data_IF_793199752642
#
_entry.id   IF_793199752642
#
_cell.length_a   1.000
_cell.length_b   1.000
_cell.length_c   1.000
_cell.angle_alpha   90.00
_cell.angle_beta   90.00
_cell.angle_gamma   90.00
#
_symmetry.space_group_name_H-M   'P 1'
#
loop_
_entity.id
_entity.type
_entity.pdbx_description
1 polymer ?
#
# COMPACT_ATOMS: atom_id res chain seq x y z
N UNK A 1 -3.32 -6.02 -5.72
CA UNK A 1 -3.92 -6.07 -4.15
C UNK A 1 -3.52 -5.45 -3.40
N UNK A 2 -3.98 -4.94 -2.76
CA UNK A 2 -4.00 -4.61 -1.50
C UNK A 2 -4.99 -4.68 -0.36
N UNK A 3 -4.42 -5.21 1.07
CA UNK A 3 -5.58 -5.37 1.98
C UNK A 3 -4.56 -5.32 3.27
N UNK A 4 -5.62 -5.12 4.35
CA UNK A 4 -5.04 -5.38 5.78
C UNK A 4 -5.58 -6.46 6.71
N UNK A 5 -4.36 -6.50 7.01
CA UNK A 5 -4.57 -8.05 8.12
C UNK A 5 -5.78 -7.61 9.21
N UNK A 6 -6.12 -8.59 9.72
CA UNK A 6 -6.84 -8.52 11.18
C UNK A 6 -6.14 -8.09 12.39
N UNK A 7 -6.72 -7.27 12.97
CA UNK A 7 -5.78 -6.12 14.46
C UNK A 7 -5.49 -7.49 15.49
N UNK A 8 -4.27 -7.22 15.70
CA UNK A 8 -3.53 -7.76 16.92
C UNK A 8 -4.37 -7.43 18.23
N UNK A 9 -3.74 -7.89 19.35
CA UNK A 9 -4.15 -8.04 20.47
C UNK A 9 -3.83 -6.33 20.95
N UNK A 10 -2.96 -5.40 20.52
CA UNK A 10 -3.58 -4.22 20.65
C UNK A 10 -3.71 -3.04 19.28
N UNK A 11 -4.45 -3.79 18.63
CA UNK A 11 -5.28 -3.07 17.57
C UNK A 11 -4.06 -2.99 16.35
N UNK A 12 -2.88 -3.24 16.42
CA UNK A 12 -1.95 -2.85 15.14
C UNK A 12 -2.37 -3.88 13.86
N UNK A 13 -2.85 -3.04 12.94
CA UNK A 13 -3.00 -3.95 11.62
C UNK A 13 -1.84 -3.61 10.52
N UNK A 14 -1.73 -4.41 10.12
CA UNK A 14 -0.33 -5.05 8.73
C UNK A 14 -1.11 -4.64 7.55
N UNK A 15 -0.51 -3.60 6.63
CA UNK A 15 -0.67 -3.51 4.95
C UNK A 15 0.20 -4.15 4.47
N UNK A 16 -0.61 -4.67 3.37
CA UNK A 16 -0.20 -6.00 2.42
C UNK A 16 -0.63 -4.99 0.95
N UNK A 17 0.69 -4.94 0.17
CA UNK A 17 0.46 -5.10 -1.19
C UNK A 17 1.25 -6.14 -1.87
N UNK A 18 -0.36 -6.69 -3.24
CA UNK A 18 0.32 -7.94 -3.71
C UNK A 18 0.22 -7.69 -5.18
N UNK A 19 1.46 -7.34 -6.24
CA UNK A 19 1.20 -7.00 -7.42
C UNK A 19 2.42 -7.19 -8.29
N UNK A 20 2.04 -6.75 -9.46
CA UNK A 20 3.08 -7.03 -10.68
C UNK A 20 3.77 -5.70 -11.67
N UNK A 21 4.69 -5.88 -11.85
CA UNK A 21 5.58 -5.22 -12.55
C UNK A 21 5.30 -5.29 -14.12
N UNK A 22 3.99 -4.99 -14.89
CA UNK A 22 3.43 -5.47 -16.12
C UNK A 22 4.61 -4.44 -17.00
N UNK A 23 5.07 -3.29 -16.57
CA UNK A 23 6.07 -2.72 -17.66
C UNK A 23 6.96 -2.93 -18.05
N UNK A 24 7.56 -2.31 -19.21
CA UNK A 24 8.96 -2.90 -19.86
C UNK A 24 10.67 -2.40 -19.06
N UNK A 25 9.97 -2.05 -17.60
CA UNK A 25 10.97 -1.47 -17.07
C UNK A 25 11.23 -2.23 -15.80
N UNK A 26 12.80 -1.71 -15.47
CA UNK A 26 12.69 -2.35 -13.96
C UNK A 26 12.97 -1.49 -13.19
N UNK A 27 11.61 -1.82 -11.68
CA UNK A 27 11.77 -0.30 -11.17
C UNK A 27 12.43 -0.48 -9.35
N UNK A 28 12.89 0.61 -9.55
CA UNK A 28 14.34 1.44 -8.10
C UNK A 28 13.36 1.21 -7.43
N UNK A 29 12.03 1.77 -6.95
CA UNK A 29 11.38 2.34 -6.04
C UNK A 29 9.90 2.83 -6.23
N UNK A 30 9.18 1.91 -5.10
CA UNK A 30 7.61 2.09 -5.37
C UNK A 30 7.55 2.70 -4.10
N UNK A 31 6.53 3.56 -4.19
CA UNK A 31 6.02 4.55 -2.92
C UNK A 31 4.55 4.40 -3.19
N UNK A 32 3.97 4.25 -1.50
CA UNK A 32 2.26 3.78 -2.04
C UNK A 32 1.82 4.76 -0.68
N UNK A 33 0.99 5.57 -1.27
CA UNK A 33 -0.16 5.94 0.27
C UNK A 33 -1.27 5.66 0.38
N UNK A 34 -2.47 5.57 1.09
CA UNK A 34 -3.37 4.90 1.38
C UNK A 34 -4.06 5.07 3.28
N UNK A 35 -5.29 4.46 3.02
CA UNK A 35 -5.69 5.02 4.43
C UNK A 35 -6.98 3.79 4.84
N UNK A 36 -7.08 3.59 6.11
CA UNK A 36 -8.19 2.41 6.11
C UNK A 36 -9.41 2.88 6.21
N UNK A 37 -10.04 1.64 5.92
CA UNK A 37 -11.61 2.08 6.20
C UNK A 37 -12.40 1.30 6.88
N UNK A 38 -13.38 1.47 7.94
CA UNK A 38 -13.69 -0.08 8.81
C UNK A 38 -14.96 -0.28 7.48
N UNK A 39 -15.85 -1.59 8.67
CA UNK A 39 -16.71 -2.08 7.32
C UNK A 39 -18.16 -1.26 6.98
N UNK A 40 -18.26 -0.41 6.97
CA UNK A 40 -19.23 0.37 6.65
C UNK A 40 -18.51 1.57 5.31
N UNK A 41 -17.20 1.73 5.10
CA UNK A 41 -16.76 2.39 4.54
C UNK A 41 -16.26 3.59 4.97
N UNK A 42 -16.44 4.14 5.90
CA UNK A 42 -15.74 5.61 6.56
C UNK A 42 -13.73 5.36 7.49
N UNK A 43 -13.29 6.46 6.84
CA UNK A 43 -11.88 6.35 6.58
C UNK A 43 -11.55 6.68 8.37
N UNK A 44 -10.71 5.40 9.13
CA UNK A 44 -10.32 5.50 10.49
C UNK A 44 -8.81 5.89 10.81
N UNK A 45 -8.55 6.34 11.39
CA UNK A 45 -7.31 6.76 12.09
C UNK A 45 -6.58 6.27 12.88
N UNK A 46 -5.21 5.86 13.14
CA UNK A 46 -4.45 5.40 13.61
C UNK A 46 -4.29 6.38 15.14
N UNK A 47 -5.04 5.33 15.97
CA UNK A 47 -5.13 5.62 17.49
C UNK A 47 -4.28 5.96 18.21
N UNK A 48 -2.49 6.03 17.49
CA UNK A 48 -1.67 5.98 18.30
C UNK A 48 -0.81 7.18 17.79
N UNK A 49 -0.84 7.29 16.38
CA UNK A 49 -0.38 8.30 15.74
C UNK A 49 -1.37 9.36 15.12
N UNK A 50 -2.41 8.89 15.65
CA UNK A 50 -3.73 9.77 15.49
C UNK A 50 -3.57 10.74 13.97
N UNK A 51 -2.83 10.12 12.89
CA UNK A 51 -2.91 9.90 11.69
C UNK A 51 -4.17 8.89 10.61
N UNK A 52 -4.68 9.72 9.80
CA UNK A 52 -5.22 8.64 8.71
C UNK A 52 -4.61 8.06 8.05
N UNK A 53 -3.76 8.80 7.06
CA UNK A 53 -3.06 8.36 5.90
C UNK A 53 -1.56 7.92 6.01
N UNK A 54 -1.36 6.49 5.78
CA UNK A 54 -0.11 6.12 5.92
C UNK A 54 0.59 5.84 4.50
N UNK A 55 1.10 4.97 4.62
CA UNK A 55 2.09 4.30 3.38
C UNK A 55 3.76 3.53 3.32
N UNK A 56 4.30 3.43 2.44
CA UNK A 56 5.53 2.62 2.43
C UNK A 56 5.99 3.23 1.41
N UNK A 57 7.50 2.56 1.57
CA UNK A 57 8.06 2.07 0.19
C UNK A 57 8.98 0.70 -0.01
N UNK A 58 8.53 0.33 -1.42
CA UNK A 58 9.46 -0.86 -1.80
C UNK A 58 10.43 -0.33 -2.45
N UNK A 59 11.99 -1.37 -2.02
CA UNK A 59 13.03 -0.82 -2.74
C UNK A 59 13.54 -2.08 -3.68
N UNK A 60 13.79 -1.54 -4.99
CA UNK A 60 13.80 -2.84 -6.35
C UNK A 60 15.57 -3.50 -5.81
N UNK A 61 16.14 -3.55 -6.95
CA UNK A 61 15.26 -4.06 -8.33
C UNK A 61 14.07 -4.93 -8.43
N UNK A 62 12.68 -4.59 -8.91
CA UNK A 62 11.71 -5.28 -9.37
C UNK A 62 11.58 -5.07 -11.21
N UNK A 63 12.20 -6.50 -11.78
CA UNK A 63 12.50 -6.85 -13.17
C UNK A 63 11.11 -6.70 -13.37
N UNK A 64 10.83 -6.34 -14.90
CA UNK A 64 9.58 -7.11 -15.74
C UNK A 64 8.89 -8.01 -15.60
N UNK A 65 7.75 -8.44 -15.53
CA UNK A 65 7.06 -9.79 -15.13
C UNK A 65 7.19 -10.17 -13.63
N UNK A 66 7.74 -9.40 -12.99
CA UNK A 66 8.12 -10.12 -11.44
C UNK A 66 6.80 -9.63 -10.80
N UNK A 67 6.00 -10.85 -9.89
CA UNK A 67 5.04 -10.64 -9.30
C UNK A 67 5.84 -10.16 -7.82
N UNK A 68 5.48 -9.63 -6.62
CA UNK A 68 6.28 -8.93 -5.59
C UNK A 68 5.03 -8.26 -4.38
N UNK A 69 5.56 -8.86 -3.58
CA UNK A 69 4.52 -8.78 -2.09
C UNK A 69 3.93 -9.82 -1.13
N UNK A 70 4.13 -11.17 -1.81
CA UNK A 70 3.94 -12.18 -0.99
C UNK A 70 4.41 -12.46 -0.22
N UNK A 71 4.21 -13.02 1.62
CA UNK A 71 4.58 -12.89 2.71
C UNK A 71 5.37 -11.49 3.01
N UNK A 72 5.22 -10.54 2.60
CA UNK A 72 5.37 -8.76 2.75
C UNK A 72 4.80 -8.00 3.19
N UNK A 73 5.26 -7.19 4.15
CA UNK A 73 3.89 -6.27 5.01
C UNK A 73 4.27 -5.17 5.64
N UNK A 74 3.64 -4.06 5.93
CA UNK A 74 4.05 -3.20 6.79
C UNK A 74 4.00 -3.83 7.73
N UNK A 75 4.19 -3.67 8.92
CA UNK A 75 3.81 -4.02 10.43
C UNK A 75 3.27 -2.95 10.98
N UNK A 76 1.95 -3.39 11.62
CA UNK A 76 1.33 -2.26 12.82
C UNK A 76 1.22 -0.73 12.17
N UNK A 77 0.76 -0.19 10.90
CA UNK A 77 1.10 0.65 10.29
C UNK A 77 -0.25 1.34 10.55
N UNK A 78 -1.20 0.61 11.32
CA UNK A 78 -2.15 1.75 11.99
C UNK A 78 -2.43 0.96 13.17
N UNK A 79 -2.73 1.61 14.33
CA UNK A 79 -3.27 1.15 15.43
C UNK A 79 -4.85 1.35 15.48
N UNK A 80 -5.66 0.10 15.53
CA UNK A 80 -7.73 0.60 15.04
C UNK A 80 -7.79 -0.48 15.02
N UNK A 81 -8.77 -1.16 16.04
CA UNK A 81 -9.34 -2.75 15.89
C UNK A 81 -10.17 -2.26 14.83
N UNK A 82 -11.09 -1.81 14.41
CA UNK A 82 -12.18 -0.94 13.30
C UNK A 82 -11.76 -1.01 12.08
N UNK A 83 -10.41 -1.11 12.06
CA UNK A 83 -9.86 -1.17 10.57
C UNK A 83 -10.09 -2.20 9.21
N UNK A 84 -11.07 -2.27 8.49
CA UNK A 84 -11.20 -3.64 7.58
C UNK A 84 -10.57 -3.46 6.15
N UNK A 85 -10.60 -2.07 6.04
CA UNK A 85 -9.96 -2.58 4.24
C UNK A 85 -9.18 -1.17 3.96
N UNK A 86 -8.26 -1.87 3.03
CA UNK A 86 -7.11 -0.62 2.54
C UNK A 86 -7.41 0.11 1.50
N UNK A 87 -7.54 1.48 1.16
CA UNK A 87 -8.00 2.30 0.53
C UNK A 87 -6.43 3.20 -0.28
N UNK A 88 -5.94 2.75 -1.39
CA UNK A 88 -4.49 3.23 -2.31
C UNK A 88 -5.23 4.40 -2.93
N UNK A 89 -4.74 5.78 -2.07
CA UNK A 89 -4.77 7.10 -2.39
C UNK A 89 -3.64 7.43 -3.22
N UNK A 90 -2.34 7.06 -3.75
CA UNK A 90 -1.26 7.17 -4.75
C UNK A 90 -0.47 5.93 -4.80
N UNK A 91 0.24 6.40 -5.54
CA UNK A 91 1.67 5.55 -6.16
C UNK A 91 2.52 6.22 -7.06
N UNK A 92 3.66 6.29 -6.73
CA UNK A 92 4.45 6.90 -7.08
C UNK A 92 5.80 5.62 -8.01
N UNK A 93 6.08 5.34 -8.47
CA UNK A 93 7.55 4.53 -9.31
C UNK A 93 8.19 4.89 -9.47
N UNK A 94 9.50 4.58 -9.20
CA UNK A 94 10.54 5.25 -10.12
C UNK A 94 11.30 3.97 -10.40
N UNK A 95 11.92 4.24 -11.44
CA UNK A 95 12.07 3.13 -12.80
C UNK A 95 13.91 3.17 -12.55
N UNK A 96 14.44 2.56 -12.98
CA UNK A 96 16.10 2.70 -13.16
C UNK A 96 16.52 3.09 -13.95
N UNK A 97 16.27 3.65 -14.74
CA UNK A 97 16.25 4.38 -16.31
C UNK A 97 16.47 6.13 -15.70
N UNK A 98 15.89 6.49 -14.36
CA UNK A 98 15.88 7.63 -13.67
C UNK A 98 14.17 8.25 -14.18
N UNK A 99 13.71 7.40 -14.94
CA UNK A 99 11.87 8.15 -15.07
C UNK A 99 11.48 7.57 -14.12
N UNK A 100 10.16 8.54 -14.07
CA UNK A 100 8.94 7.86 -12.85
C UNK A 100 7.77 8.64 -13.10
N UNK A 101 6.93 7.64 -12.56
CA UNK A 101 5.15 7.68 -13.40
C UNK A 101 4.58 8.18 -11.45
N UNK A 102 3.43 8.27 -11.65
CA UNK A 102 2.52 8.68 -10.40
C UNK A 102 0.92 7.98 -11.47
N UNK A 103 0.33 7.49 -10.14
CA UNK A 103 -0.65 6.92 -10.13
C UNK A 103 -1.49 7.50 -9.43
N UNK A 104 -2.75 7.86 -9.57
CA UNK A 104 -3.52 8.86 -8.67
C UNK A 104 -4.34 8.12 -8.36
N UNK A 105 -5.64 8.59 -7.25
CA UNK A 105 -6.52 7.46 -6.49
C UNK A 105 -7.90 7.17 -7.27
N UNK A 106 -8.09 7.80 -8.82
CA UNK A 106 -8.67 7.58 -10.11
C UNK A 106 -8.15 6.93 -10.81
N UNK A 107 -6.90 6.59 -10.97
CA UNK A 107 -6.88 5.29 -11.90
C UNK A 107 -6.42 4.36 -11.03
N UNK A 108 -6.39 4.09 -9.73
CA UNK A 108 -6.11 3.05 -8.86
C UNK A 108 -7.49 2.06 -8.78
N UNK A 109 -8.89 2.47 -9.25
CA UNK A 109 -9.31 2.13 -8.86
C UNK A 109 -9.97 1.05 -9.76
N UNK A 110 -8.68 1.11 -10.98
CA UNK A 110 -8.38 -0.55 -11.83
C UNK A 110 -7.77 -0.94 -11.34
N UNK A 111 -6.98 -1.09 -9.95
CA UNK A 111 -6.15 -1.86 -9.54
C UNK A 111 -6.50 -2.80 -8.59
N UNK A 112 -6.33 -4.38 -8.84
CA UNK A 112 -7.16 -5.29 -8.14
C UNK A 112 -6.04 -5.84 -7.12
#
# INVERSE_FOLDING_TARGET
KAYLSSPNSAGGVDAHLVWKNVSNKTIKYLNWRGYPINAVGDPVSCEVRRTIEGGGKVTGPIKPGTTYGYGKYWDCLWYNYSAKKLVLTGINIEYMDGSSININKNELKYVR
#
